data_IF_404643191991
#
_entry.id   IF_404643191991
#
_cell.length_a   1.000
_cell.length_b   1.000
_cell.length_c   1.000
_cell.angle_alpha   90.00
_cell.angle_beta   90.00
_cell.angle_gamma   90.00
#
_symmetry.space_group_name_H-M   'P 1'
#
loop_
_entity.id
_entity.type
_entity.pdbx_description
1 polymer ?
#
# COMPACT_ATOMS: atom_id res chain seq x y z
N UNK A 1 73.52 -28.57 -36.05
CA UNK A 1 72.62 -28.66 -36.52
C UNK A 1 71.63 -29.43 -35.73
N UNK A 2 70.70 -28.78 -35.00
CA UNK A 2 69.62 -29.60 -34.55
C UNK A 2 69.19 -30.51 -34.77
N UNK A 3 68.25 -31.30 -33.91
CA UNK A 3 68.01 -32.00 -32.44
C UNK A 3 67.69 -33.44 -32.34
N UNK A 4 67.37 -34.07 -31.11
CA UNK A 4 66.38 -34.39 -30.78
C UNK A 4 66.47 -34.71 -28.61
N UNK A 5 65.13 -34.69 -28.53
CA UNK A 5 64.55 -34.90 -26.87
C UNK A 5 65.03 -35.97 -26.42
N UNK A 6 64.68 -36.28 -25.57
CA UNK A 6 63.78 -37.26 -24.41
C UNK A 6 64.04 -36.92 -23.05
N UNK A 7 62.71 -37.31 -22.58
CA UNK A 7 62.93 -36.52 -21.11
C UNK A 7 63.26 -37.58 -20.09
N UNK A 8 63.63 -37.38 -18.57
CA UNK A 8 64.00 -37.89 -17.60
C UNK A 8 62.45 -38.81 -16.93
N UNK A 9 62.46 -40.23 -16.60
CA UNK A 9 61.56 -40.28 -15.81
C UNK A 9 62.03 -40.39 -14.24
N UNK A 10 61.53 -40.37 -13.50
CA UNK A 10 62.10 -40.17 -11.83
C UNK A 10 62.17 -41.11 -11.07
N UNK A 11 62.24 -40.72 -9.86
CA UNK A 11 62.01 -41.16 -8.15
C UNK A 11 61.67 -40.55 -7.48
N UNK A 12 60.55 -40.83 -6.71
CA UNK A 12 59.90 -40.25 -6.04
C UNK A 12 60.56 -40.71 -4.26
N UNK A 13 60.48 -39.28 -3.76
CA UNK A 13 60.79 -39.27 -1.88
C UNK A 13 59.15 -39.08 -1.52
N UNK A 14 59.08 -40.22 -0.96
CA UNK A 14 57.84 -40.18 -0.27
C UNK A 14 58.12 -39.69 1.07
N UNK A 15 57.21 -38.17 1.57
CA UNK A 15 57.19 -38.04 2.84
C UNK A 15 55.48 -37.81 3.18
N UNK A 16 54.95 -39.01 4.16
CA UNK A 16 53.75 -38.63 4.44
C UNK A 16 53.37 -37.44 5.81
N UNK A 17 52.44 -36.91 5.63
CA UNK A 17 52.02 -35.90 6.71
C UNK A 17 50.45 -35.56 5.83
N UNK A 18 49.51 -36.49 6.03
CA UNK A 18 48.62 -36.32 6.93
C UNK A 18 47.55 -35.91 7.14
N UNK A 19 45.97 -35.51 6.55
CA UNK A 19 44.85 -35.23 6.21
C UNK A 19 44.60 -34.10 6.92
N UNK A 20 44.41 -32.61 6.52
CA UNK A 20 43.28 -31.94 6.98
C UNK A 20 42.20 -31.85 5.89
N UNK A 21 40.68 -32.37 6.11
CA UNK A 21 39.73 -32.26 5.01
C UNK A 21 39.42 -30.73 5.34
N UNK A 22 38.40 -30.51 4.16
CA UNK A 22 37.46 -29.32 4.12
C UNK A 22 37.88 -28.20 4.53
N UNK A 23 38.91 -27.76 3.15
CA UNK A 23 38.86 -26.06 3.32
C UNK A 23 37.65 -25.52 2.07
N UNK A 24 36.54 -26.32 2.41
CA UNK A 24 35.46 -25.73 0.82
C UNK A 24 35.02 -24.66 1.76
N UNK A 25 35.41 -23.54 1.88
CA UNK A 25 34.91 -22.52 2.20
C UNK A 25 33.36 -22.28 0.73
N UNK A 26 32.73 -22.87 1.01
CA UNK A 26 31.14 -22.70 0.02
C UNK A 26 31.02 -21.55 0.38
N UNK A 27 31.28 -20.36 -0.47
CA UNK A 27 30.53 -19.20 -0.39
C UNK A 27 29.22 -19.52 -0.46
N UNK A 28 28.30 -19.34 0.99
CA UNK A 28 26.86 -18.69 1.31
C UNK A 28 26.69 -18.00 -0.07
N UNK A 29 26.43 -18.56 -0.96
CA UNK A 29 25.63 -17.39 -2.34
C UNK A 29 24.51 -17.04 -1.35
N UNK A 30 24.07 -15.98 -0.38
CA UNK A 30 22.95 -15.75 -0.08
C UNK A 30 22.35 -15.39 -1.01
N UNK A 31 21.64 -15.83 -1.69
CA UNK A 31 20.42 -15.19 -2.97
C UNK A 31 20.32 -14.27 -2.12
N UNK A 32 20.53 -12.76 -2.26
CA UNK A 32 19.60 -12.10 -1.72
C UNK A 32 17.96 -12.03 -2.31
N UNK A 33 16.79 -12.18 -1.44
CA UNK A 33 15.98 -12.50 -2.53
C UNK A 33 15.71 -10.99 -2.12
N UNK A 34 16.45 -10.39 -3.28
CA UNK A 34 16.17 -9.29 -4.08
C UNK A 34 14.75 -8.58 -4.60
N UNK A 35 13.60 -9.39 -3.95
CA UNK A 35 12.12 -9.32 -3.88
C UNK A 35 12.35 -7.67 -2.81
N UNK A 36 11.64 -6.72 -2.98
CA UNK A 36 11.34 -5.49 -2.03
C UNK A 36 10.57 -5.76 -1.48
N UNK A 37 9.14 -6.90 -1.98
CA UNK A 37 7.97 -6.98 -1.49
C UNK A 37 8.26 -8.68 -0.34
N UNK A 38 7.66 -8.46 0.55
CA UNK A 38 7.59 -9.91 1.10
C UNK A 38 5.91 -10.32 1.21
N UNK A 39 5.50 -11.50 0.40
CA UNK A 39 4.21 -11.34 0.64
C UNK A 39 3.87 -13.33 1.70
N UNK A 40 2.72 -13.12 2.63
CA UNK A 40 2.56 -13.93 3.46
C UNK A 40 1.05 -14.22 3.33
N UNK A 41 1.13 -15.78 3.61
CA UNK A 41 -0.81 -16.31 3.31
C UNK A 41 -0.68 -17.44 4.37
N UNK A 42 -1.61 -16.94 5.30
CA UNK A 42 -2.31 -17.63 7.09
C UNK A 42 -3.23 -17.18 6.68
N UNK A 43 -3.96 -17.05 8.36
CA UNK A 43 -5.24 -16.23 8.04
C UNK A 43 -5.33 -14.93 7.81
N UNK A 44 -4.13 -14.15 8.22
CA UNK A 44 -3.92 -12.95 7.38
C UNK A 44 -3.48 -13.00 6.50
N UNK A 45 -3.50 -12.30 5.47
CA UNK A 45 -2.43 -12.34 4.23
C UNK A 45 -1.92 -10.73 3.50
N UNK A 46 -1.42 -10.76 2.81
CA UNK A 46 -0.73 -9.08 2.28
C UNK A 46 0.36 -9.67 1.93
N UNK A 47 0.98 -7.95 1.49
CA UNK A 47 2.14 -8.14 0.57
C UNK A 47 2.74 -6.45 1.67
N UNK A 48 4.27 -6.53 1.87
CA UNK A 48 5.01 -5.77 2.60
C UNK A 48 6.07 -5.31 1.70
N UNK A 49 5.89 -4.34 1.06
CA UNK A 49 7.10 -3.55 0.15
C UNK A 49 7.83 -2.43 1.20
N UNK A 50 8.89 -2.67 1.62
CA UNK A 50 9.65 -2.11 2.36
C UNK A 50 10.85 -1.20 2.05
N UNK A 51 11.03 -1.60 0.42
CA UNK A 51 12.00 -0.89 -0.42
C UNK A 51 11.05 -0.58 -1.70
N UNK A 52 11.40 0.58 -2.11
CA UNK A 52 10.93 1.13 -3.52
C UNK A 52 10.91 0.04 -4.56
N UNK A 53 9.25 -0.09 -5.11
CA UNK A 53 9.18 -0.65 -6.12
C UNK A 53 9.28 -0.22 -7.66
N UNK A 54 9.18 -0.79 -9.07
CA UNK A 54 9.17 -0.30 -10.06
C UNK A 54 7.91 -0.27 -10.34
N UNK A 55 7.14 0.58 -11.51
CA UNK A 55 5.83 0.54 -11.96
C UNK A 55 5.29 -0.53 -12.32
N UNK A 56 6.52 -1.38 -13.14
CA UNK A 56 5.67 -3.00 -13.40
C UNK A 56 5.89 -3.65 -12.62
N UNK A 57 6.75 -4.03 -11.59
CA UNK A 57 6.76 -4.82 -10.16
C UNK A 57 5.32 -4.54 -9.71
N UNK A 58 4.89 -3.37 -9.54
CA UNK A 58 3.55 -2.55 -8.39
C UNK A 58 2.42 -3.38 -9.47
N UNK A 59 2.33 -3.35 -11.02
CA UNK A 59 1.41 -3.82 -12.07
C UNK A 59 0.76 -5.45 -11.34
N UNK A 60 1.86 -5.92 -11.15
CA UNK A 60 1.63 -7.88 -11.25
C UNK A 60 1.89 -8.32 -9.94
N UNK A 61 2.33 -7.06 -8.88
CA UNK A 61 1.78 -7.71 -7.54
C UNK A 61 0.62 -8.07 -6.67
N UNK A 62 -0.89 -7.73 -7.41
CA UNK A 62 -1.88 -8.39 -7.49
C UNK A 62 -1.91 -10.10 -7.49
N UNK A 63 -0.99 -10.66 -8.30
CA UNK A 63 -0.84 -11.98 -8.74
C UNK A 63 -0.90 -12.74 -7.47
N UNK A 64 -0.27 -11.96 -6.84
CA UNK A 64 0.39 -12.75 -5.51
C UNK A 64 -1.04 -12.78 -4.15
N UNK A 65 -2.06 -11.69 -4.98
CA UNK A 65 -3.23 -11.59 -3.54
C UNK A 65 -4.12 -13.19 -3.74
N UNK A 66 -4.62 -13.40 -2.33
CA UNK A 66 -5.32 -14.15 -2.15
C UNK A 66 -6.18 -13.60 -1.56
N UNK A 67 -7.77 -14.38 -1.31
CA UNK A 67 -8.52 -14.38 -0.23
C UNK A 67 -7.79 -15.04 1.37
N UNK A 68 -8.29 -14.41 2.17
CA UNK A 68 -7.77 -14.66 3.73
C UNK A 68 -9.19 -13.53 4.65
N UNK A 69 -8.57 -14.06 6.12
CA UNK A 69 -9.45 -13.42 7.28
C UNK A 69 -8.61 -12.13 7.32
N UNK A 70 -7.29 -11.25 7.06
CA UNK A 70 -7.60 -10.25 7.26
C UNK A 70 -6.31 -9.82 6.12
N UNK A 71 -6.45 -8.75 5.33
CA UNK A 71 -5.56 -8.16 4.16
C UNK A 71 -5.08 -7.06 4.39
N UNK A 72 -3.55 -6.93 4.23
CA UNK A 72 -2.79 -6.03 4.27
C UNK A 72 -2.10 -5.81 3.23
N UNK A 73 -1.85 -4.73 2.20
CA UNK A 73 -1.05 -4.03 1.17
C UNK A 73 0.26 -2.89 2.15
N UNK A 74 1.29 -3.16 2.27
CA UNK A 74 2.37 -2.01 3.07
C UNK A 74 3.22 -1.76 1.77
N UNK A 75 3.22 -0.44 0.92
CA UNK A 75 4.26 -0.13 -0.05
C UNK A 75 5.03 1.33 0.61
N UNK A 76 6.28 0.97 0.61
CA UNK A 76 7.42 2.06 1.23
C UNK A 76 8.28 2.34 0.34
N UNK A 77 7.95 3.89 -0.56
CA UNK A 77 8.65 4.46 -1.40
C UNK A 77 7.85 4.19 -2.71
N UNK A 78 8.37 4.88 -4.06
CA UNK A 78 8.08 4.45 -5.50
C UNK A 78 7.69 5.24 -6.44
N UNK A 79 7.25 5.23 -7.70
CA UNK A 79 6.81 6.27 -8.16
C UNK A 79 5.86 5.15 -9.24
N UNK A 80 3.97 5.87 -9.08
CA UNK A 80 3.40 4.92 -9.99
C UNK A 80 2.50 5.75 -10.69
N UNK A 81 1.59 5.16 -11.76
CA UNK A 81 0.96 5.80 -12.34
C UNK A 81 0.01 6.43 -11.42
N UNK A 82 -0.96 4.89 -10.92
CA UNK A 82 -2.05 5.30 -10.21
C UNK A 82 -2.07 3.30 -9.87
N UNK A 83 -3.23 3.59 -8.99
CA UNK A 83 -3.92 2.37 -8.75
C UNK A 83 -5.00 1.05 -9.42
N UNK A 84 -4.43 0.72 -10.54
CA UNK A 84 -5.11 0.25 -11.72
C UNK A 84 -6.64 -0.05 -11.36
N UNK A 85 -7.03 -0.57 -12.10
CA UNK A 85 -8.59 -1.61 -11.96
C UNK A 85 -8.08 -2.74 -11.67
N UNK A 86 -9.12 -3.30 -10.49
CA UNK A 86 -9.02 -4.70 -10.24
C UNK A 86 -7.80 -4.54 -9.56
N UNK A 87 -6.74 -3.77 -8.82
CA UNK A 87 -6.14 -4.15 -8.51
C UNK A 87 -6.15 -4.97 -6.59
N UNK A 88 -6.92 -5.17 -6.28
CA UNK A 88 -7.74 -6.15 -5.04
C UNK A 88 -8.37 -7.03 -5.09
N UNK A 89 -9.35 -7.52 -6.66
CA UNK A 89 -10.36 -8.01 -6.71
C UNK A 89 -9.77 -9.40 -6.49
N UNK A 90 -8.81 -9.83 -6.32
CA UNK A 90 -8.37 -11.39 -5.76
C UNK A 90 -8.52 -11.39 -4.26
N UNK A 91 -8.58 -10.30 -3.29
CA UNK A 91 -8.79 -10.47 -2.05
C UNK A 91 -10.11 -10.96 -1.79
N UNK A 92 -11.02 -10.23 -2.31
CA UNK A 92 -12.86 -10.54 -2.08
C UNK A 92 -13.08 -10.15 -0.76
N UNK A 93 -13.70 -11.01 0.07
CA UNK A 93 -14.25 -10.64 1.42
C UNK A 93 -12.90 -11.09 2.50
N UNK A 94 -13.27 -9.85 3.27
CA UNK A 94 -11.89 -9.93 4.65
C UNK A 94 -12.51 -9.59 5.53
N UNK A 95 -12.11 -9.78 7.04
CA UNK A 95 -12.56 -8.74 8.05
C UNK A 95 -11.88 -7.78 8.37
N UNK A 96 -10.72 -7.49 8.26
CA UNK A 96 -9.63 -6.50 8.34
C UNK A 96 -9.11 -6.11 6.67
N UNK A 97 -9.03 -5.12 6.28
CA UNK A 97 -8.74 -4.98 4.68
C UNK A 97 -7.64 -3.26 5.56
N UNK A 98 -6.37 -3.55 5.47
CA UNK A 98 -5.21 -2.37 5.29
C UNK A 98 -4.82 -1.80 4.37
N UNK A 99 -4.90 -0.74 3.67
CA UNK A 99 -4.13 -0.24 2.78
C UNK A 99 -3.28 0.82 3.30
N UNK A 100 -1.66 0.44 2.93
CA UNK A 100 -0.83 1.88 4.03
C UNK A 100 0.52 1.92 3.38
N UNK A 101 0.18 3.52 2.68
CA UNK A 101 0.86 3.89 1.47
C UNK A 101 2.27 4.87 2.40
N UNK A 102 2.94 4.82 1.72
CA UNK A 102 4.21 5.76 2.53
C UNK A 102 5.56 5.99 1.34
N UNK A 103 5.16 7.13 1.15
CA UNK A 103 6.84 8.51 0.37
C UNK A 103 6.22 7.26 -0.88
N UNK A 104 4.92 7.58 -1.38
CA UNK A 104 5.21 7.15 -2.49
C UNK A 104 4.56 8.28 -3.52
N UNK A 105 5.03 8.75 -4.76
CA UNK A 105 4.39 9.42 -5.87
C UNK A 105 3.58 8.99 -6.98
N UNK A 106 2.16 9.54 -6.65
CA UNK A 106 1.34 8.82 -8.16
C UNK A 106 1.01 10.17 -8.55
N UNK A 107 0.72 9.68 -10.10
CA UNK A 107 0.47 10.51 -10.85
C UNK A 107 -1.51 10.77 -10.43
N UNK A 108 -2.05 9.67 -10.55
CA UNK A 108 -3.39 10.29 -10.01
C UNK A 108 -3.49 9.11 -8.97
N UNK A 109 -4.35 8.98 -7.83
CA UNK A 109 -4.60 8.25 -6.78
C UNK A 109 -5.11 7.13 -7.28
N UNK A 110 -6.26 7.05 -7.97
CA UNK A 110 -6.60 6.05 -8.61
C UNK A 110 -6.77 5.98 -10.35
N UNK A 111 -6.45 4.68 -11.21
CA UNK A 111 -6.60 5.27 -12.61
C UNK A 111 -8.01 5.89 -13.27
N UNK A 112 -7.87 6.86 -13.71
CA UNK A 112 -9.14 7.50 -14.16
C UNK A 112 -9.36 7.08 -15.43
N UNK A 113 -8.86 5.71 -16.28
CA UNK A 113 -9.01 5.56 -17.51
C UNK A 113 -9.25 3.92 -17.43
N UNK A 114 -9.46 3.65 -16.05
CA UNK A 114 -9.59 2.30 -15.94
C UNK A 114 -11.67 2.20 -15.65
N UNK A 115 -11.70 0.78 -16.36
CA UNK A 115 -13.25 0.56 -16.77
C UNK A 115 -13.82 -0.05 -15.21
N UNK A 116 -12.67 -0.04 -14.55
CA UNK A 116 -13.04 -0.68 -13.13
C UNK A 116 -12.32 -0.02 -11.92
N UNK A 117 -13.21 0.10 -10.56
CA UNK A 117 -12.20 0.15 -9.48
C UNK A 117 -11.12 -0.70 -8.88
N UNK A 118 -10.17 0.00 -8.64
CA UNK A 118 -8.81 -0.69 -7.80
C UNK A 118 -9.82 -1.59 -6.95
N UNK A 119 -10.54 -1.68 -6.14
CA UNK A 119 -11.57 -2.01 -4.97
C UNK A 119 -12.27 -2.61 -5.52
N UNK A 120 -12.87 -3.32 -6.66
CA UNK A 120 -13.55 -3.55 -6.90
C UNK A 120 -13.94 -5.27 -6.86
N UNK A 121 -15.31 -5.68 -5.80
CA UNK A 121 -14.72 -6.97 -5.25
C UNK A 121 -14.32 -7.40 -3.76
N UNK A 122 -14.06 -6.16 -3.27
CA UNK A 122 -13.58 -6.26 -1.61
C UNK A 122 -14.42 -5.60 -1.26
N UNK A 123 -14.69 -6.62 0.05
CA UNK A 123 -15.59 -6.73 1.11
C UNK A 123 -15.04 -6.49 2.52
N UNK A 124 -15.16 -6.04 3.43
CA UNK A 124 -14.96 -6.37 4.47
C UNK A 124 -16.06 -6.20 5.37
N UNK A 125 -15.82 -6.96 6.72
CA UNK A 125 -17.11 -7.50 7.55
C UNK A 125 -16.54 -6.33 9.14
N UNK A 126 -15.20 -5.86 9.48
CA UNK A 126 -14.62 -5.39 10.57
C UNK A 126 -14.42 -3.92 10.57
N UNK A 127 -12.65 -4.03 10.03
CA UNK A 127 -13.06 -2.79 9.67
C UNK A 127 -11.81 -2.67 8.34
N UNK A 128 -11.77 -1.09 7.97
CA UNK A 128 -11.08 -0.75 6.57
C UNK A 128 -10.30 0.46 7.35
N UNK A 129 -8.80 0.37 7.05
CA UNK A 129 -7.80 1.10 7.36
C UNK A 129 -7.36 1.77 6.11
N UNK A 130 -7.33 2.82 5.58
CA UNK A 130 -6.17 3.45 4.40
C UNK A 130 -5.63 4.60 5.13
N UNK A 131 -3.85 4.50 5.04
CA UNK A 131 -3.07 5.14 5.77
C UNK A 131 -2.26 5.76 4.33
N UNK A 132 -2.21 7.09 4.34
CA UNK A 132 -1.05 7.59 3.64
C UNK A 132 -0.27 8.31 3.94
N UNK A 133 0.90 8.28 4.41
CA UNK A 133 2.05 9.30 4.70
C UNK A 133 2.91 9.58 3.61
N UNK A 134 3.43 11.04 3.55
CA UNK A 134 3.94 11.44 2.87
C UNK A 134 4.17 10.95 1.33
N UNK A 135 2.67 11.08 1.29
CA UNK A 135 2.24 10.78 -0.15
C UNK A 135 1.84 11.74 -0.93
N UNK A 136 2.48 11.63 -2.28
CA UNK A 136 2.19 12.55 -3.23
C UNK A 136 1.61 12.26 -4.50
N UNK A 137 0.62 12.99 -4.47
CA UNK A 137 -0.31 12.63 -5.59
C UNK A 137 -0.37 14.09 -6.47
N UNK A 138 -0.03 13.61 -7.99
CA UNK A 138 0.34 15.25 -8.86
C UNK A 138 -0.44 15.74 -9.49
N UNK A 139 -1.35 15.12 -9.75
CA UNK A 139 -2.68 15.80 -10.65
C UNK A 139 -4.51 15.33 -9.91
N UNK A 140 -4.43 14.40 -9.25
CA UNK A 140 -5.95 14.43 -8.72
C UNK A 140 -5.94 12.70 -7.51
N UNK A 141 -6.80 13.00 -6.71
CA UNK A 141 -6.87 11.77 -5.57
C UNK A 141 -8.25 11.30 -5.74
N UNK A 142 -8.84 11.93 -7.10
CA UNK A 142 -10.29 11.02 -7.32
C UNK A 142 -10.90 9.41 -6.07
N UNK A 143 -11.25 10.00 -5.41
CA UNK A 143 -11.43 9.40 -4.31
C UNK A 143 -12.53 8.15 -4.43
N UNK A 144 -13.48 8.74 -5.41
CA UNK A 144 -15.32 7.71 -5.93
C UNK A 144 -14.18 6.48 -6.10
N UNK A 145 -13.55 5.65 -6.72
CA UNK A 145 -13.25 4.83 -6.50
C UNK A 145 -13.20 3.84 -5.31
N UNK A 146 -12.75 4.28 -4.25
CA UNK A 146 -12.82 3.90 -2.73
C UNK A 146 -14.73 3.78 -2.36
N UNK A 147 -15.62 4.09 -2.71
CA UNK A 147 -16.81 3.63 -2.59
C UNK A 147 -17.05 1.89 -2.80
N UNK A 148 -15.93 1.56 -3.85
CA UNK A 148 -16.31 0.08 -3.88
C UNK A 148 -15.73 -1.16 -2.70
N UNK A 149 -14.56 -0.38 -1.75
CA UNK A 149 -14.79 -0.78 -0.79
C UNK A 149 -15.43 -0.97 0.37
N UNK A 150 -16.45 -1.90 0.59
CA UNK A 150 -17.58 -1.96 0.72
C UNK A 150 -17.57 -2.88 2.06
N UNK A 151 -18.29 -2.12 3.37
CA UNK A 151 -18.82 -2.87 4.16
C UNK A 151 -19.95 -3.90 3.87
N UNK A 152 -19.97 -5.29 4.54
CA UNK A 152 -21.27 -5.90 4.77
C UNK A 152 -21.78 -6.05 6.46
N UNK A 153 -21.39 -5.15 7.19
CA UNK A 153 -21.87 -5.36 8.56
C UNK A 153 -22.25 -3.94 8.52
N UNK A 154 -23.30 -3.84 9.95
CA UNK A 154 -23.78 -2.23 10.31
C UNK A 154 -22.53 -2.04 11.51
N UNK A 155 -21.61 -2.74 11.84
CA UNK A 155 -20.74 -2.87 12.89
C UNK A 155 -19.55 -2.40 12.24
N UNK A 156 -19.39 -2.59 11.14
CA UNK A 156 -18.43 -2.46 10.56
C UNK A 156 -17.67 -0.68 10.50
N UNK A 157 -16.51 -0.11 10.34
CA UNK A 157 -16.15 1.29 10.23
C UNK A 157 -14.96 0.71 9.51
N UNK A 158 -14.51 2.82 8.42
CA UNK A 158 -13.42 2.91 8.39
C UNK A 158 -12.80 3.76 8.33
N UNK A 159 -11.48 4.10 8.25
CA UNK A 159 -10.79 5.01 8.68
C UNK A 159 -9.97 5.75 7.65
N UNK A 160 -9.95 6.96 7.24
CA UNK A 160 -8.96 7.43 6.52
C UNK A 160 -7.50 8.37 7.48
N UNK A 161 -7.14 7.96 6.87
CA UNK A 161 -5.50 8.80 7.69
C UNK A 161 -4.69 9.05 6.27
N UNK A 162 -4.08 10.86 6.37
CA UNK A 162 -3.62 11.14 5.57
C UNK A 162 -2.60 12.10 5.61
N UNK A 163 -1.43 11.69 6.11
CA UNK A 163 -0.53 12.55 7.10
C UNK A 163 0.83 12.96 5.95
N UNK A 164 0.78 14.16 5.86
CA UNK A 164 2.16 14.72 5.88
C UNK A 164 2.22 14.67 3.72
N UNK A 165 1.00 14.76 3.33
CA UNK A 165 0.47 14.24 1.92
C UNK A 165 0.20 15.55 0.89
N UNK A 166 0.07 15.45 -0.02
CA UNK A 166 -0.26 16.50 -1.06
C UNK A 166 -1.52 16.83 -1.51
N UNK A 167 -3.13 16.97 -0.46
CA UNK A 167 -3.77 16.73 -0.86
C UNK A 167 -4.72 18.18 -0.80
N UNK A 168 -4.54 18.98 -1.75
CA UNK A 168 -5.18 20.62 -1.66
C UNK A 168 -6.17 21.16 -1.62
N UNK A 169 -7.25 19.59 -2.10
CA UNK A 169 -8.56 20.17 -1.99
C UNK A 169 -9.41 18.86 -1.37
N UNK A 170 -10.37 18.51 -0.93
CA UNK A 170 -11.84 17.70 -0.40
C UNK A 170 -12.82 17.57 -1.08
N UNK A 171 -13.11 17.15 -2.24
CA UNK A 171 -14.13 17.36 -3.06
C UNK A 171 -14.95 16.19 -2.71
N UNK A 172 -16.28 16.85 -3.16
CA UNK A 172 -17.68 16.05 -2.73
C UNK A 172 -17.49 14.34 -3.55
N UNK A 173 -16.85 14.08 -4.14
CA UNK A 173 -15.80 12.64 -4.44
C UNK A 173 -15.55 12.09 -2.83
N UNK A 174 -14.90 12.48 -2.43
CA UNK A 174 -14.17 11.65 -0.88
C UNK A 174 -15.59 11.58 0.17
N UNK A 175 -16.38 12.46 0.38
CA UNK A 175 -17.79 11.70 0.99
C UNK A 175 -18.51 10.42 0.51
N UNK A 176 -17.97 10.04 -0.12
CA UNK A 176 -18.28 8.53 -1.13
C UNK A 176 -17.47 6.96 -0.43
N UNK A 177 -16.12 7.34 0.07
CA UNK A 177 -15.39 6.43 0.29
C UNK A 177 -16.23 5.27 1.46
N UNK A 178 -16.37 3.96 1.16
CA UNK A 178 -16.61 3.30 2.08
C UNK A 178 -17.83 3.32 1.79
N UNK A 179 -18.88 3.75 1.61
CA UNK A 179 -20.02 3.52 1.12
C UNK A 179 -20.58 4.84 2.49
N UNK A 180 -19.93 6.06 2.87
CA UNK A 180 -20.24 6.63 3.76
C UNK A 180 -20.06 5.74 5.30
N UNK A 181 -19.62 4.85 5.45
CA UNK A 181 -19.21 3.98 6.81
C UNK A 181 -17.92 4.61 7.34
N UNK A 182 -17.51 6.07 7.25
CA UNK A 182 -16.24 6.23 7.30
C UNK A 182 -16.39 7.00 9.12
N UNK A 183 -16.25 6.56 9.82
CA UNK A 183 -16.12 6.89 11.33
C UNK A 183 -14.56 7.89 11.25
N UNK A 184 -13.64 7.87 11.18
CA UNK A 184 -12.61 8.68 11.40
C UNK A 184 -11.47 9.15 10.11
N UNK A 185 -11.96 10.66 10.07
CA UNK A 185 -11.00 11.29 8.79
C UNK A 185 -10.17 12.11 9.51
N UNK A 186 -8.58 11.49 9.57
CA UNK A 186 -7.31 12.53 10.04
C UNK A 186 -6.48 13.02 8.33
N UNK A 187 -6.73 14.19 8.20
CA UNK A 187 -5.61 14.47 7.04
C UNK A 187 -4.88 15.82 8.07
N UNK A 188 -4.23 15.30 8.24
CA UNK A 188 -2.43 16.15 9.29
C UNK A 188 -1.63 16.67 8.38
N UNK A 189 -1.35 17.96 8.03
CA UNK A 189 -0.49 18.19 7.94
C UNK A 189 -0.51 17.79 5.97
N UNK A 190 -0.97 17.86 5.48
CA UNK A 190 -1.36 17.41 4.07
C UNK A 190 -1.77 18.78 3.29
N UNK A 191 -1.25 20.27 3.61
CA UNK A 191 -1.35 21.49 2.45
C UNK A 191 -2.87 21.74 1.98
N UNK A 192 -3.91 20.64 2.80
CA UNK A 192 -5.21 20.89 2.78
C UNK A 192 -5.66 22.67 2.49
N UNK A 193 -6.36 23.35 1.80
CA UNK A 193 -6.44 24.68 1.52
C UNK A 193 -8.46 24.93 1.54
N UNK A 194 -9.07 23.98 0.66
CA UNK A 194 -10.04 24.29 0.24
C UNK A 194 -10.77 22.65 0.97
N UNK A 195 -12.36 22.69 1.19
CA UNK A 195 -13.51 21.86 1.14
C UNK A 195 -14.60 22.00 0.55
N UNK A 196 -15.12 21.26 -0.39
CA UNK A 196 -16.32 21.53 -1.10
C UNK A 196 -17.79 20.70 0.27
N UNK A 197 -18.16 21.94 -0.01
CA UNK A 197 -20.14 22.41 0.75
C UNK A 197 -20.64 20.89 0.92
N UNK A 198 -20.93 20.19 2.48
CA UNK A 198 -20.99 18.92 2.70
C UNK A 198 -20.00 17.53 2.41
N UNK A 199 -19.27 18.03 1.87
CA UNK A 199 -17.87 16.68 2.10
C UNK A 199 -17.89 15.95 3.21
N UNK A 200 -18.41 16.33 4.25
CA UNK A 200 -18.42 14.96 5.44
C UNK A 200 -19.78 14.66 5.78
N UNK A 201 -20.77 15.24 4.74
CA UNK A 201 -22.18 14.85 5.54
C UNK A 201 -22.94 13.77 4.57
N UNK A 202 -22.01 12.94 3.88
CA UNK A 202 -22.43 11.30 3.69
C UNK A 202 -21.72 10.17 4.63
N UNK A 203 -21.12 11.00 5.67
CA UNK A 203 -20.34 9.71 6.77
C UNK A 203 -21.48 10.50 7.76
N UNK A 204 -22.43 9.47 7.78
CA UNK A 204 -23.22 9.33 8.94
C UNK A 204 -23.21 8.70 10.19
N UNK A 205 -21.41 8.14 10.35
CA UNK A 205 -20.94 7.04 11.38
C UNK A 205 -20.07 8.19 11.96
N UNK A 206 -19.29 9.33 11.28
CA UNK A 206 -18.39 10.18 11.68
C UNK A 206 -18.71 10.33 13.13
N UNK A 207 -17.22 10.15 13.71
CA UNK A 207 -16.92 10.49 15.34
C UNK A 207 -16.03 11.70 15.50
N UNK A 208 -14.75 10.91 14.35
CA UNK A 208 -13.43 12.53 14.69
C UNK A 208 -13.35 12.83 13.17
N UNK A 209 -12.86 14.22 13.52
CA UNK A 209 -12.41 14.94 12.50
C UNK A 209 -11.16 15.66 12.65
N UNK A 210 -9.99 15.37 12.00
CA UNK A 210 -8.58 15.86 12.29
C UNK A 210 -7.91 16.68 11.42
N UNK A 211 -8.32 17.80 10.57
CA UNK A 211 -7.81 18.93 9.83
C UNK A 211 -6.91 19.35 10.16
N UNK A 212 -5.70 19.27 11.46
CA UNK A 212 -5.15 20.52 11.88
C UNK A 212 -3.80 20.16 11.35
N UNK A 213 -3.20 21.64 11.05
CA UNK A 213 -1.59 21.89 10.27
C UNK A 213 -1.99 21.71 8.71
N UNK A 214 -2.90 22.07 8.56
CA UNK A 214 -3.59 22.81 6.96
C UNK A 214 -3.30 23.92 7.03
N UNK A 215 -3.73 24.54 5.58
CA UNK A 215 -3.95 25.90 5.02
C UNK A 215 -4.98 26.10 4.87
N UNK A 216 -6.57 25.81 5.36
CA UNK A 216 -7.94 25.97 5.51
C UNK A 216 -7.85 27.43 5.86
N UNK A 217 -8.46 28.15 5.23
CA UNK A 217 -8.24 29.86 5.56
C UNK A 217 -10.22 29.93 6.12
N UNK A 218 -11.11 29.24 5.84
CA UNK A 218 -12.39 29.62 6.11
C UNK A 218 -12.97 27.95 6.59
N UNK A 219 -13.91 28.20 7.55
CA UNK A 219 -14.84 26.80 8.08
C UNK A 219 -16.01 27.66 7.92
N UNK A 220 -16.38 26.87 7.13
CA UNK A 220 -18.27 27.18 6.81
C UNK A 220 -18.73 26.04 7.54
N UNK A 221 -20.11 26.35 8.45
CA UNK A 221 -21.41 25.18 8.98
C UNK A 221 -21.78 24.56 8.01
N UNK A 222 -21.76 25.05 6.75
CA UNK A 222 -22.26 23.43 5.66
C UNK A 222 -21.02 22.27 5.84
N UNK A 223 -19.94 22.41 5.84
CA UNK A 223 -19.17 21.36 5.70
C UNK A 223 -19.72 19.82 7.13
N UNK A 224 -20.43 20.47 7.58
CA UNK A 224 -20.49 19.86 8.86
C UNK A 224 -22.01 19.27 9.30
N UNK A 225 -22.48 19.86 8.76
CA UNK A 225 -24.31 19.29 8.41
C UNK A 225 -24.63 18.33 9.26
N UNK A 226 -24.30 17.18 9.30
CA UNK A 226 -24.50 15.55 10.02
C UNK A 226 -24.50 15.87 11.24
N UNK A 227 -22.83 16.80 11.43
CA UNK A 227 -22.75 16.91 13.11
C UNK A 227 -23.71 17.53 13.76
N UNK A 228 -24.99 18.02 13.23
CA UNK A 228 -25.57 19.17 13.84
C UNK A 228 -27.08 18.44 14.10
N UNK A 229 -26.78 16.99 13.58
CA UNK A 229 -28.17 16.56 13.87
C UNK A 229 -28.13 15.31 14.81
N UNK A 230 -26.81 14.33 15.03
CA UNK A 230 -26.13 13.69 16.32
C UNK A 230 -25.78 14.37 17.42
N UNK A 231 -25.98 15.41 17.51
CA UNK A 231 -26.00 16.52 18.68
C UNK A 231 -27.40 16.26 19.40
N UNK A 232 -28.48 15.80 18.40
CA UNK A 232 -29.81 16.17 19.04
C UNK A 232 -30.44 14.89 19.98
N UNK A 233 -29.84 14.26 19.93
CA UNK A 233 -30.40 12.65 20.18
C UNK A 233 -29.77 12.71 21.66
#
# INVERSE_FOLDING_TARGET
>A
MLPFLIWSFGVIALSLAQSDENGTLLAERQVDNDNPCNCYFKESCGCICSRPITWAQFQVLPQNFRPCRGFTLALRGGQFFAFPGDYFYRVGHVSDFVLDVSRVALQYLNDPQAQSSPYNGVTFDISAFVRMHEVIVNREWNWDAMYWLAPTTTKAYCEIQVVQSTVPVLRADFGRICQGYVTVVNIVSSGLISLDNGVFAPFYKLTEIDLSNNRIQEMRRSYFLILQENWKS
#
